data_IF_878425885332
#
_entry.id   IF_878425885332
#
_cell.length_a   1.000
_cell.length_b   1.000
_cell.length_c   1.000
_cell.angle_alpha   90.00
_cell.angle_beta   90.00
_cell.angle_gamma   90.00
#
_symmetry.space_group_name_H-M   'P 1'
#
loop_
_entity.id
_entity.type
_entity.pdbx_description
1 polymer ?
#
# COMPACT_ATOMS: atom_id res chain seq x y z
N UNK A 1 13.99 -15.94 -19.25
CA UNK A 1 12.47 -16.21 -18.62
C UNK A 1 11.81 -15.03 -17.87
N UNK A 2 10.99 -14.30 -18.87
CA UNK A 2 10.50 -12.88 -18.52
C UNK A 2 9.41 -13.55 -17.40
N UNK A 3 10.03 -13.38 -15.88
CA UNK A 3 8.51 -13.36 -15.09
C UNK A 3 7.84 -12.51 -15.35
N UNK A 4 6.76 -12.52 -16.07
CA UNK A 4 5.17 -11.94 -16.30
C UNK A 4 4.37 -12.08 -15.38
N UNK A 5 3.96 -11.95 -14.05
CA UNK A 5 3.00 -12.49 -13.56
C UNK A 5 2.60 -11.53 -12.55
N UNK A 6 1.70 -11.48 -12.00
CA UNK A 6 1.02 -10.97 -10.97
C UNK A 6 1.96 -10.36 -9.67
N UNK A 7 2.72 -11.02 -9.41
CA UNK A 7 3.26 -10.83 -8.50
C UNK A 7 5.00 -9.87 -9.11
N UNK A 8 5.39 -9.75 -10.06
CA UNK A 8 5.62 -8.28 -10.51
C UNK A 8 5.43 -7.36 -10.86
N UNK A 9 3.92 -7.60 -11.23
CA UNK A 9 3.07 -6.75 -12.12
C UNK A 9 2.32 -5.61 -10.56
N UNK A 10 2.10 -6.36 -9.98
CA UNK A 10 1.66 -5.21 -8.81
C UNK A 10 2.23 -3.88 -7.82
N UNK A 11 3.72 -4.55 -7.88
CA UNK A 11 4.85 -3.54 -7.59
C UNK A 11 4.83 -2.03 -8.65
N UNK A 12 4.91 -2.94 -10.09
CA UNK A 12 4.98 -1.95 -10.74
C UNK A 12 3.75 -0.67 -10.90
N UNK A 13 2.20 -0.97 -10.57
CA UNK A 13 1.56 -0.18 -10.00
C UNK A 13 1.49 0.96 -9.72
N UNK A 14 2.01 0.32 -8.41
CA UNK A 14 2.61 1.16 -7.64
C UNK A 14 3.56 2.86 -7.77
N UNK A 15 4.39 2.22 -9.03
CA UNK A 15 4.46 3.23 -9.44
C UNK A 15 3.87 4.69 -10.33
N UNK A 16 4.15 5.69 -9.93
CA UNK A 16 3.56 7.03 -10.12
C UNK A 16 2.37 7.69 -8.97
N UNK A 17 2.13 6.30 -8.10
CA UNK A 17 1.43 6.25 -6.82
C UNK A 17 1.53 7.86 -6.28
N UNK A 18 2.44 8.15 -6.40
CA UNK A 18 2.61 9.95 -5.76
C UNK A 18 1.37 11.32 -6.30
N UNK A 19 0.88 10.46 -7.39
CA UNK A 19 0.02 11.78 -7.59
C UNK A 19 -1.34 11.79 -7.01
N UNK A 20 -1.85 13.16 -6.80
CA UNK A 20 -2.48 13.20 -6.01
C UNK A 20 -3.78 13.24 -5.99
N UNK A 21 -4.24 12.43 -6.98
CA UNK A 21 -5.61 12.06 -6.74
C UNK A 21 -5.55 9.99 -7.44
N UNK A 22 -4.58 9.52 -6.85
CA UNK A 22 -4.39 8.22 -7.42
C UNK A 22 -4.88 7.12 -6.16
N UNK A 23 -5.61 7.56 -5.11
CA UNK A 23 -5.94 6.70 -3.88
C UNK A 23 -6.33 5.56 -4.20
N UNK A 24 -7.77 5.93 -5.02
CA UNK A 24 -8.20 4.29 -5.24
C UNK A 24 -7.34 3.39 -6.34
N UNK A 25 -6.63 3.66 -6.36
CA UNK A 25 -5.41 2.66 -6.85
C UNK A 25 -4.84 2.50 -6.14
N UNK A 26 -3.80 3.37 -5.49
CA UNK A 26 -3.31 2.41 -3.95
C UNK A 26 -3.79 1.74 -3.65
N UNK A 27 -5.29 2.41 -3.12
CA UNK A 27 -6.46 0.97 -2.32
C UNK A 27 -6.24 -0.31 -2.91
N UNK A 28 -6.86 -0.50 -3.98
CA UNK A 28 -6.52 -1.41 -5.30
C UNK A 28 -5.62 -2.48 -5.25
N UNK A 29 -4.69 -1.95 -5.37
CA UNK A 29 -3.16 -2.71 -5.54
C UNK A 29 -3.19 -3.08 -4.00
N UNK A 30 -2.82 -2.50 -2.92
CA UNK A 30 -2.59 -2.73 -1.85
C UNK A 30 -3.39 -3.88 -1.30
N UNK A 31 -4.39 -3.64 -1.62
CA UNK A 31 -5.66 -5.03 -1.37
C UNK A 31 -4.98 -6.14 -2.44
N UNK A 32 -4.88 -6.14 -3.60
CA UNK A 32 -4.19 -7.04 -4.15
C UNK A 32 -3.37 -7.99 -3.91
N UNK A 33 -2.29 -6.48 -3.85
CA UNK A 33 -0.55 -7.60 -3.02
C UNK A 33 -1.41 -8.00 -1.90
N UNK A 34 -1.90 -7.49 -0.71
CA UNK A 34 -2.15 -8.65 0.66
C UNK A 34 -3.34 -9.70 0.18
N UNK A 35 -3.70 -9.87 -0.66
CA UNK A 35 -4.32 -11.43 -1.41
C UNK A 35 -3.38 -12.41 -1.85
N UNK A 36 -2.23 -11.46 -2.35
CA UNK A 36 -1.27 -12.50 -3.09
C UNK A 36 -0.09 -12.98 -2.24
N UNK A 37 0.44 -11.68 -0.88
CA UNK A 37 1.73 -11.91 0.12
C UNK A 37 1.83 -12.73 0.32
N UNK A 38 1.24 -14.27 0.44
CA UNK A 38 1.50 -15.60 0.39
C UNK A 38 2.60 -16.20 -0.78
N UNK A 39 2.24 -15.52 -1.74
CA UNK A 39 2.52 -16.28 -2.96
C UNK A 39 3.66 -15.32 -3.77
N UNK A 40 3.51 -14.16 -3.02
CA UNK A 40 4.69 -13.17 -3.81
C UNK A 40 5.61 -12.28 -2.89
N UNK A 41 5.29 -12.97 -1.68
CA UNK A 41 6.08 -12.19 -0.53
C UNK A 41 7.49 -11.70 -0.84
N UNK A 42 8.54 -12.80 -1.51
CA UNK A 42 9.44 -12.45 -1.81
C UNK A 42 9.70 -11.93 -3.11
N UNK A 43 9.06 -11.25 -4.36
CA UNK A 43 9.20 -10.32 -4.85
C UNK A 43 8.54 -8.72 -4.38
N UNK A 44 7.51 -8.70 -3.63
CA UNK A 44 6.99 -7.91 -2.98
C UNK A 44 7.88 -7.37 -1.99
N UNK A 45 8.79 -7.82 -1.70
CA UNK A 45 10.12 -7.55 -0.25
C UNK A 45 10.85 -6.54 -1.15
N UNK A 46 11.42 -6.33 -2.57
CA UNK A 46 11.84 -5.89 -3.02
C UNK A 46 10.97 -4.02 -2.88
N UNK A 47 10.11 -3.85 -2.86
CA UNK A 47 8.79 -3.08 -2.77
C UNK A 47 8.84 -2.23 -1.67
N UNK A 48 9.51 -3.04 -0.69
CA UNK A 48 9.07 -2.22 0.97
C UNK A 48 9.74 -0.68 1.04
N UNK A 49 10.55 -0.30 0.39
CA UNK A 49 10.49 0.93 0.43
C UNK A 49 9.59 1.87 0.31
N UNK A 50 8.54 1.79 -1.06
CA UNK A 50 7.82 2.72 -1.82
C UNK A 50 6.60 2.22 -0.75
N UNK A 51 6.23 0.80 -0.01
CA UNK A 51 5.37 0.95 0.47
C UNK A 51 5.51 0.86 1.59
N UNK A 52 6.59 1.47 2.79
CA UNK A 52 6.70 2.51 3.60
C UNK A 52 6.86 4.06 3.35
N UNK A 53 7.09 4.58 2.10
CA UNK A 53 6.83 6.02 1.86
C UNK A 53 5.31 5.47 1.54
N UNK A 54 4.45 5.49 1.19
CA UNK A 54 3.29 4.88 0.94
C UNK A 54 2.34 5.36 2.32
N UNK A 55 2.92 4.40 3.40
CA UNK A 55 2.39 4.09 5.02
C UNK A 55 2.98 5.44 5.56
N UNK A 56 3.94 6.19 5.38
CA UNK A 56 4.15 7.54 5.69
C UNK A 56 3.41 8.61 5.50
N UNK A 57 2.82 8.23 3.41
CA UNK A 57 1.79 9.81 3.39
C UNK A 57 0.19 9.70 3.86
N UNK A 58 -0.15 8.12 4.01
CA UNK A 58 -1.50 7.89 4.21
C UNK A 58 -1.45 7.98 5.55
N UNK A 59 -0.52 7.75 6.45
CA UNK A 59 -0.79 8.57 7.81
C UNK A 59 -1.01 10.10 8.05
N UNK A 60 -0.26 10.82 7.07
CA UNK A 60 -0.19 12.21 6.86
C UNK A 60 -1.60 12.44 7.01
N UNK A 61 -2.24 12.04 5.20
CA UNK A 61 -3.72 12.43 5.07
C UNK A 61 -4.24 11.85 5.98
N UNK A 62 -4.54 10.74 6.33
CA UNK A 62 -5.49 10.65 7.37
C UNK A 62 -5.24 11.48 8.78
N UNK A 63 -4.01 11.80 9.42
CA UNK A 63 -4.09 12.83 10.14
C UNK A 63 -4.76 14.62 9.61
N UNK A 64 -4.67 14.83 8.42
CA UNK A 64 -4.75 16.01 8.13
C UNK A 64 -6.66 16.01 7.80
N UNK A 65 -7.23 14.85 7.39
CA UNK A 65 -8.49 14.75 7.43
C UNK A 65 -9.39 14.33 8.49
N UNK A 66 -8.70 14.13 9.49
CA UNK A 66 -9.15 13.81 10.92
C UNK A 66 -9.06 15.54 11.32
N UNK A 67 -8.18 15.89 11.39
CA UNK A 67 -7.90 17.70 11.75
C UNK A 67 -8.72 18.43 11.01
N UNK A 68 -8.99 18.49 9.89
CA UNK A 68 -10.46 19.17 9.12
C UNK A 68 -11.84 19.07 9.17
N UNK A 69 -12.19 17.69 9.50
CA UNK A 69 -13.45 17.41 9.38
C UNK A 69 -13.61 16.61 10.92
N UNK A 70 -12.90 16.66 11.65
CA UNK A 70 -13.45 16.00 13.05
C UNK A 70 -13.81 14.94 13.71
N UNK A 71 -15.04 14.97 13.85
CA UNK A 71 -15.65 13.46 14.70
C UNK A 71 -16.41 13.26 12.76
N UNK A 72 -16.53 14.18 12.13
CA UNK A 72 -17.26 14.04 10.78
C UNK A 72 -16.24 13.43 9.66
N UNK A 73 -15.07 13.14 9.83
CA UNK A 73 -14.06 12.54 8.79
C UNK A 73 -14.02 11.06 8.60
N UNK A 74 -14.33 11.02 7.23
CA UNK A 74 -14.44 9.52 6.57
C UNK A 74 -13.25 8.90 6.57
N UNK A 75 -13.11 8.11 7.29
CA UNK A 75 -12.43 6.83 7.50
C UNK A 75 -11.73 6.27 6.26
N UNK A 76 -11.29 7.05 4.96
CA UNK A 76 -11.03 6.32 3.60
C UNK A 76 -9.48 6.25 3.48
N UNK A 77 -8.59 7.34 4.42
CA UNK A 77 -7.11 7.89 4.25
C UNK A 77 -6.90 6.32 5.02
N UNK A 78 -7.26 6.24 6.48
CA UNK A 78 -7.47 5.59 7.91
C UNK A 78 -7.20 4.39 7.47
N UNK A 79 -8.55 3.81 6.52
CA UNK A 79 -8.15 2.20 5.76
C UNK A 79 -7.60 2.09 4.85
N UNK A 80 -7.02 2.71 3.58
CA UNK A 80 -5.72 2.40 3.16
C UNK A 80 -4.69 2.85 4.02
N UNK A 81 -4.24 3.36 5.41
CA UNK A 81 -2.62 3.17 5.90
C UNK A 81 -2.98 2.26 6.62
N UNK A 82 -4.03 1.76 7.18
CA UNK A 82 -3.85 0.46 7.97
C UNK A 82 -3.80 -0.74 6.71
N UNK A 83 -4.25 -0.88 5.98
CA UNK A 83 -4.08 -2.00 4.71
C UNK A 83 -2.83 -1.73 4.33
N UNK A 84 -2.04 -1.31 4.33
CA UNK A 84 -0.58 -0.61 4.19
C UNK A 84 0.19 -1.09 4.82
N UNK A 85 0.27 -1.20 6.07
CA UNK A 85 0.90 -1.57 7.69
C UNK A 85 0.52 -3.15 7.79
N UNK A 86 -0.27 -3.38 7.38
CA UNK A 86 -0.51 -4.96 7.51
C UNK A 86 0.68 -5.62 6.33
N UNK A 87 0.13 -4.84 4.96
CA UNK A 87 1.00 -5.53 3.78
C UNK A 87 2.56 -5.75 4.42
N UNK A 88 2.83 -4.44 4.92
CA UNK A 88 4.16 -4.52 5.81
C UNK A 88 4.83 -5.30 6.17
N UNK A 89 4.52 -5.45 7.61
CA UNK A 89 4.06 -6.83 8.35
C UNK A 89 3.91 -8.35 7.69
N UNK A 90 3.54 -8.22 7.10
CA UNK A 90 3.22 -9.54 6.08
C UNK A 90 4.35 -9.91 5.32
N UNK A 91 4.69 -9.22 4.42
CA UNK A 91 6.21 -9.21 3.53
C UNK A 91 7.02 -9.12 4.01
N UNK A 92 7.50 -8.81 5.61
CA UNK A 92 8.51 -8.53 6.64
C UNK A 92 8.68 -10.06 6.90
N UNK A 93 7.73 -10.51 7.21
CA UNK A 93 7.73 -11.98 8.25
C UNK A 93 8.00 -13.11 7.06
N UNK A 94 8.09 -13.37 5.87
CA UNK A 94 8.62 -13.88 4.85
C UNK A 94 9.67 -13.82 4.46
N UNK A 95 10.79 -12.37 4.90
CA UNK A 95 11.98 -12.19 4.73
C UNK A 95 13.45 -12.82 5.56
N UNK A 96 12.71 -13.25 7.14
CA UNK A 96 13.68 -14.02 7.68
C UNK A 96 13.32 -15.27 8.53
#
# INVERSE_FOLDING_TARGET
MTLTGWCTLMPSLLQGSQELNEHDRVEKVVQAMSALAKTCGTQFSTTRPTLQALVQRYHKLAQAEQAESGTDADDFFLSIYSSLQQLVNQIHRDDL
#
